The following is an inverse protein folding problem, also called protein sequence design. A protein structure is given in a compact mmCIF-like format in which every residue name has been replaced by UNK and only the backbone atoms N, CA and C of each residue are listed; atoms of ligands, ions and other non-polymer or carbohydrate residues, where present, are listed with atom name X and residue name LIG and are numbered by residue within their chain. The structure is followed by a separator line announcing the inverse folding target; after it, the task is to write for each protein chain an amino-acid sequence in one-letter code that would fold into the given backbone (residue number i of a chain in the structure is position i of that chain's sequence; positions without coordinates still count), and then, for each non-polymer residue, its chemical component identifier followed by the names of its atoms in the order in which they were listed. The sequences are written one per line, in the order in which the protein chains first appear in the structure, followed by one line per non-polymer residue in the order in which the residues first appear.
data_IF_744555191957
#
_entry.id   IF_744555191957
#
_cell.length_a   1.000
_cell.length_b   1.000
_cell.length_c   1.000
_cell.angle_alpha   90.00
_cell.angle_beta   90.00
_cell.angle_gamma   90.00
#
_symmetry.space_group_name_H-M   'P 1'
#
loop_
_entity.id
_entity.type
_entity.pdbx_description
1 polymer ?
#
# COMPACT_ATOMS: atom_id res chain seq x y z
N UNK A 1 2.60 -16.53 -5.16
CA UNK A 1 1.20 -16.57 -4.57
C UNK A 1 0.63 -17.60 -6.01
N UNK A 2 0.44 -18.22 -5.23
CA UNK A 2 -0.89 -19.25 -5.77
C UNK A 2 -1.87 -19.10 -5.48
N UNK A 3 -2.69 -18.73 -7.10
CA UNK A 3 -4.37 -18.63 -7.14
C UNK A 3 -4.84 -19.56 -7.63
N UNK A 4 -5.81 -19.68 -7.57
CA UNK A 4 -6.80 -21.08 -8.19
C UNK A 4 -7.70 -20.38 -8.58
N UNK A 5 -8.53 -20.02 -9.67
CA UNK A 5 -9.57 -19.27 -10.23
C UNK A 5 -10.41 -20.44 -10.32
N UNK A 6 -11.77 -20.39 -10.11
CA UNK A 6 -12.83 -21.45 -10.46
C UNK A 6 -13.96 -20.51 -10.50
N UNK A 7 -15.32 -20.69 -11.88
CA UNK A 7 -16.08 -20.77 -11.87
C UNK A 7 -17.53 -21.20 -11.49
N UNK A 8 -18.38 -20.59 -10.99
CA UNK A 8 -19.21 -20.77 -10.46
C UNK A 8 -20.67 -20.31 -11.33
N UNK A 9 -20.97 -21.68 -11.78
CA UNK A 9 -22.01 -21.64 -12.98
C UNK A 9 -23.14 -22.34 -12.90
N UNK A 10 -23.97 -21.68 -12.76
CA UNK A 10 -25.29 -22.92 -12.55
C UNK A 10 -25.83 -23.63 -13.33
N UNK A 11 -25.01 -23.74 -15.04
CA UNK A 11 -25.39 -23.81 -16.25
C UNK A 11 -24.23 -24.88 -16.34
N UNK A 12 -23.46 -25.12 -15.65
CA UNK A 12 -21.80 -25.87 -15.83
C UNK A 12 -21.40 -25.09 -16.57
N UNK A 13 -21.33 -23.99 -17.01
CA UNK A 13 -20.41 -23.31 -18.31
C UNK A 13 -19.18 -23.23 -17.77
N UNK A 14 -18.11 -23.63 -18.26
CA UNK A 14 -16.42 -23.61 -18.21
C UNK A 14 -16.25 -22.28 -17.77
N UNK A 15 -15.00 -22.20 -17.55
CA UNK A 15 -14.15 -20.99 -17.57
C UNK A 15 -13.44 -20.79 -18.87
N UNK A 16 -13.41 -19.36 -19.20
CA UNK A 16 -12.51 -19.07 -20.49
C UNK A 16 -11.17 -19.50 -20.32
N UNK A 17 -10.07 -20.02 -21.13
CA UNK A 17 -8.57 -20.76 -21.00
C UNK A 17 -7.72 -19.65 -20.36
N UNK A 18 -8.26 -18.06 -20.66
CA UNK A 18 -7.48 -16.66 -20.36
C UNK A 18 -8.16 -16.43 -19.22
N UNK A 19 -9.10 -17.38 -18.39
CA UNK A 19 -9.77 -16.37 -16.74
C UNK A 19 -8.77 -16.72 -15.96
N UNK A 20 -7.80 -18.02 -15.39
CA UNK A 20 -7.18 -17.44 -14.92
C UNK A 20 -5.79 -16.75 -14.62
N UNK A 21 -5.39 -16.46 -15.76
CA UNK A 21 -4.03 -15.93 -16.31
C UNK A 21 -4.91 -14.18 -16.09
N UNK A 22 -5.68 -13.54 -16.55
CA UNK A 22 -6.20 -12.40 -16.20
C UNK A 22 -6.79 -12.20 -15.24
N UNK A 23 -7.08 -13.10 -14.22
CA UNK A 23 -7.50 -12.56 -13.03
C UNK A 23 -5.99 -12.63 -12.15
N UNK A 24 -4.95 -13.28 -12.40
CA UNK A 24 -3.96 -13.38 -11.67
C UNK A 24 -3.27 -11.91 -12.20
N UNK A 25 -3.20 -12.13 -13.53
CA UNK A 25 -2.59 -10.18 -13.90
C UNK A 25 -2.85 -8.94 -13.14
N UNK A 26 -4.49 -9.06 -12.78
CA UNK A 26 -5.24 -8.05 -12.66
C UNK A 26 -4.90 -8.05 -11.09
N UNK A 27 -4.61 -9.05 -10.14
CA UNK A 27 -4.15 -8.60 -8.79
C UNK A 27 -2.77 -8.81 -8.79
N UNK A 28 -1.67 -8.96 -9.78
CA UNK A 28 -0.15 -8.32 -9.37
C UNK A 28 -0.51 -7.11 -10.05
N UNK A 29 -1.32 -6.56 -10.76
CA UNK A 29 -0.91 -5.22 -11.28
C UNK A 29 -1.91 -4.42 -9.71
N UNK A 30 -2.38 -4.66 -9.43
CA UNK A 30 -3.23 -4.35 -8.13
C UNK A 30 -2.14 -4.35 -6.94
N UNK A 31 -1.47 -4.90 -6.79
CA UNK A 31 -0.95 -5.42 -5.57
C UNK A 31 0.22 -4.66 -6.07
N UNK A 32 0.79 -4.25 -6.89
CA UNK A 32 2.01 -3.14 -7.57
C UNK A 32 1.92 -1.96 -7.57
N UNK A 33 0.35 -1.44 -7.34
CA UNK A 33 -0.19 -0.15 -7.63
C UNK A 33 -0.27 0.45 -6.13
N UNK A 34 -0.73 -1.14 -5.14
CA UNK A 34 -0.11 -0.19 -3.94
C UNK A 34 0.58 -0.32 -2.88
N UNK A 35 1.71 -1.03 -3.28
CA UNK A 35 2.99 -1.59 -2.72
C UNK A 35 3.32 0.25 -3.23
N UNK A 36 3.11 1.03 -4.58
CA UNK A 36 3.62 2.24 -4.97
C UNK A 36 3.28 2.56 -4.35
N UNK A 37 1.56 3.39 -3.86
CA UNK A 37 0.80 3.58 -3.03
C UNK A 37 1.33 4.17 -1.40
N UNK A 38 1.51 2.87 -1.46
CA UNK A 38 2.56 3.29 0.40
C UNK A 38 3.27 3.60 0.35
N UNK A 39 4.42 3.31 -0.39
CA UNK A 39 6.02 3.85 -0.43
C UNK A 39 5.71 5.34 -0.34
N UNK A 40 4.99 5.66 -1.82
CA UNK A 40 4.70 7.26 -1.84
C UNK A 40 3.79 7.65 -0.38
N UNK A 41 3.15 7.74 0.10
CA UNK A 41 2.78 7.61 0.84
C UNK A 41 3.10 7.70 2.70
N UNK A 42 4.20 6.66 2.80
CA UNK A 42 5.59 6.54 3.66
C UNK A 42 6.61 7.54 3.47
N UNK A 43 6.89 7.63 2.41
CA UNK A 43 7.90 8.95 2.04
C UNK A 43 7.64 10.39 2.40
N UNK A 44 6.05 10.88 1.82
CA UNK A 44 5.74 11.88 2.24
C UNK A 44 5.13 12.34 3.61
N UNK A 45 4.76 11.39 4.44
CA UNK A 45 5.09 11.15 6.10
C UNK A 45 6.23 11.41 6.71
N UNK A 46 7.51 10.63 5.72
CA UNK A 46 8.61 10.51 6.82
C UNK A 46 9.02 11.61 6.07
N UNK A 47 8.53 12.85 5.09
CA UNK A 47 9.66 14.44 4.99
C UNK A 47 9.89 14.62 6.07
N UNK A 48 10.82 15.22 6.17
CA UNK A 48 11.79 16.40 6.76
C UNK A 48 10.33 17.49 7.14
N UNK A 49 9.58 18.08 5.99
CA UNK A 49 8.71 19.07 6.04
C UNK A 49 7.46 18.16 7.11
N UNK A 50 6.97 16.89 6.59
CA UNK A 50 6.05 16.55 7.20
C UNK A 50 6.23 16.53 9.09
N UNK A 51 7.41 16.23 9.39
CA UNK A 51 7.88 15.83 10.77
C UNK A 51 8.18 17.46 11.25
N UNK A 52 8.40 18.27 10.83
CA UNK A 52 8.81 19.52 11.39
C UNK A 52 7.24 20.24 11.62
N UNK A 53 6.34 20.12 10.63
CA UNK A 53 5.16 20.68 10.60
C UNK A 53 4.00 19.87 12.14
N UNK A 54 4.52 18.49 11.91
CA UNK A 54 4.24 17.14 13.34
C UNK A 54 4.58 18.11 14.63
N UNK A 55 6.20 18.29 14.60
CA UNK A 55 6.93 18.98 16.19
C UNK A 55 6.13 20.35 16.35
N UNK A 56 6.05 21.01 15.32
CA UNK A 56 5.10 22.15 15.50
C UNK A 56 4.01 22.15 16.28
N UNK A 57 3.12 21.30 15.79
CA UNK A 57 1.66 21.07 15.90
C UNK A 57 1.26 20.30 16.97
N UNK A 58 2.67 19.57 17.75
CA UNK A 58 2.56 19.18 19.03
C UNK A 58 3.06 20.14 20.06
N UNK A 59 3.80 21.19 19.38
CA UNK A 59 4.44 22.01 20.78
C UNK A 59 5.82 21.09 21.19
N UNK A 60 6.44 20.25 20.43
CA UNK A 60 7.34 19.40 20.88
C UNK A 60 8.70 20.44 21.17
N UNK A 61 8.98 20.65 21.95
CA UNK A 61 10.62 20.61 22.59
C UNK A 61 11.60 20.36 22.19
N UNK A 62 13.26 20.22 21.72
CA UNK A 62 13.37 19.38 21.90
C UNK A 62 15.58 19.91 22.20
N UNK A 63 16.29 19.50 22.82
CA UNK A 63 17.39 20.06 23.12
C UNK A 63 18.30 19.74 21.90
N UNK A 64 19.28 20.37 22.14
CA UNK A 64 20.41 20.63 20.76
C UNK A 64 21.09 19.37 20.52
N UNK A 65 21.15 17.94 21.21
CA UNK A 65 21.45 17.12 21.53
C UNK A 65 20.21 15.64 20.85
N UNK A 66 19.14 16.44 20.24
CA UNK A 66 17.78 15.32 19.71
C UNK A 66 16.64 15.16 20.72
N UNK A 67 17.40 14.73 22.09
CA UNK A 67 16.58 14.74 23.61
C UNK A 67 15.24 15.56 23.35
N UNK A 68 14.12 15.20 23.38
CA UNK A 68 12.74 15.99 23.86
C UNK A 68 12.58 16.25 25.57
N UNK A 69 12.20 17.09 25.16
CA UNK A 69 12.34 17.71 26.70
C UNK A 69 10.88 18.85 27.48
N UNK A 70 10.36 18.35 28.22
CA UNK A 70 8.65 18.82 28.66
C UNK A 70 8.31 18.38 29.59
#
# INVERSE_FOLDING_TARGET
MAISVRRESLNYQDMTADAEDTVIEALRDLARWLYRQLENEYNALTSDEMVDETIEANAYTFTASGRQFG
#
